data_IF_869612415690
#
_entry.id   IF_869612415690
#
_cell.length_a   1.000
_cell.length_b   1.000
_cell.length_c   1.000
_cell.angle_alpha   90.00
_cell.angle_beta   90.00
_cell.angle_gamma   90.00
#
_symmetry.space_group_name_H-M   'P 1'
#
loop_
_entity.id
_entity.type
_entity.pdbx_description
1 polymer ?
#
# COMPACT_ATOMS: atom_id res chain seq x y z
N UNK A 1 0.30 8.89 6.94
CA UNK A 1 1.25 8.27 7.61
C UNK A 1 1.28 6.89 7.60
N UNK A 2 2.09 6.39 8.54
CA UNK A 2 2.82 4.39 8.02
C UNK A 2 3.57 4.70 9.57
N UNK A 3 2.93 4.84 10.45
CA UNK A 3 3.49 4.57 11.96
C UNK A 3 4.32 2.88 12.03
N UNK A 4 5.31 2.84 12.73
CA UNK A 4 5.56 1.41 12.82
C UNK A 4 4.37 0.72 13.60
N UNK A 5 4.42 -0.24 12.87
CA UNK A 5 3.26 -1.42 13.39
C UNK A 5 1.74 -0.90 13.89
N UNK A 6 1.64 0.50 13.24
CA UNK A 6 0.55 0.62 13.23
C UNK A 6 -0.65 -0.22 13.44
N UNK A 7 -1.09 -0.65 12.72
CA UNK A 7 -2.31 -1.22 11.94
C UNK A 7 -2.39 -2.78 13.29
N UNK A 8 -0.96 -2.88 13.67
CA UNK A 8 -1.23 -3.99 14.57
C UNK A 8 -1.17 -4.03 15.92
N UNK A 9 -0.53 -2.71 16.29
CA UNK A 9 -1.40 -2.03 17.88
C UNK A 9 -2.26 -1.46 17.61
N UNK A 10 -3.38 -0.65 16.49
CA UNK A 10 -4.69 -0.78 16.86
C UNK A 10 -5.30 -2.07 17.17
N UNK A 11 -5.30 -3.03 15.95
CA UNK A 11 -5.63 -4.41 17.37
C UNK A 11 -5.26 -4.85 18.44
N UNK A 12 -4.48 -4.70 18.69
CA UNK A 12 -3.81 -5.34 20.06
C UNK A 12 -4.77 -4.40 21.01
N UNK A 13 -4.48 -3.09 20.95
CA UNK A 13 -5.36 -2.22 21.62
C UNK A 13 -6.60 -2.38 21.98
N UNK A 14 -7.28 -3.66 21.13
CA UNK A 14 -8.68 -3.97 21.32
C UNK A 14 -8.56 -5.56 21.71
N UNK A 15 -7.69 -5.95 21.96
CA UNK A 15 -7.46 -7.46 22.97
C UNK A 15 -7.42 -8.44 21.09
N UNK A 16 -7.32 -8.22 19.94
CA UNK A 16 -6.99 -8.78 19.09
C UNK A 16 -5.36 -8.77 18.43
N UNK A 17 -5.07 -9.83 17.68
CA UNK A 17 -3.77 -10.47 17.72
C UNK A 17 -4.08 -10.65 15.80
N UNK A 18 -2.84 -10.10 15.20
CA UNK A 18 -3.00 -10.42 13.58
C UNK A 18 -2.47 -10.98 13.24
N UNK A 19 -2.93 -12.39 12.76
CA UNK A 19 -1.86 -13.37 12.15
C UNK A 19 -2.07 -13.11 10.54
N UNK A 20 -2.87 -12.05 9.76
CA UNK A 20 -2.03 -11.89 8.52
C UNK A 20 -2.52 -10.03 8.47
N UNK A 21 -1.09 -9.49 7.25
CA UNK A 21 -1.82 -8.70 7.09
C UNK A 21 -0.95 -8.29 5.81
N UNK A 22 -1.77 -8.10 5.07
CA UNK A 22 -1.47 -7.42 3.44
C UNK A 22 -1.82 -6.29 2.79
N UNK A 23 -0.95 -5.15 2.75
CA UNK A 23 -1.19 -3.90 1.68
C UNK A 23 -1.62 -4.47 -0.23
N UNK A 24 -2.63 -4.23 0.00
CA UNK A 24 -3.09 -4.42 -1.23
C UNK A 24 -3.08 -2.86 -2.50
N UNK A 25 -2.76 -1.77 -1.95
CA UNK A 25 -3.07 -0.28 -2.75
C UNK A 25 -2.17 0.78 -1.93
N UNK A 26 -1.22 1.39 -2.68
CA UNK A 26 -0.94 2.46 -2.89
C UNK A 26 -1.76 3.44 -3.62
N UNK A 27 -2.51 4.69 -2.86
CA UNK A 27 -3.39 5.97 -3.90
C UNK A 27 -3.71 4.89 -4.96
N UNK A 28 -3.41 5.34 -6.38
CA UNK A 28 -3.97 4.79 -7.19
C UNK A 28 -3.23 3.58 -8.03
N UNK A 29 -2.31 2.83 -6.67
CA UNK A 29 -1.36 1.73 -7.91
C UNK A 29 -2.21 0.84 -6.69
N UNK A 30 -2.53 -0.03 -7.57
CA UNK A 30 -3.15 -1.38 -7.18
C UNK A 30 -1.94 -3.00 -7.08
N UNK A 31 -2.13 -3.55 -6.29
CA UNK A 31 -1.41 -4.64 -6.11
C UNK A 31 -1.58 -5.63 -7.62
N UNK A 32 -2.94 -5.98 -7.61
CA UNK A 32 -3.78 -6.52 -8.52
C UNK A 32 -3.18 -7.88 -8.30
N UNK A 33 -2.86 -8.82 -9.87
CA UNK A 33 -2.60 -10.04 -10.01
C UNK A 33 -0.82 -10.56 -9.42
N UNK A 34 -0.44 -9.68 -9.03
CA UNK A 34 1.05 -9.78 -8.58
C UNK A 34 1.15 -10.84 -7.78
N UNK A 35 2.37 -11.77 -7.92
CA UNK A 35 2.35 -12.72 -7.19
C UNK A 35 3.86 -11.94 -5.77
N UNK A 36 4.00 -12.80 -4.84
CA UNK A 36 5.39 -11.77 -4.13
C UNK A 36 6.39 -12.21 -5.00
N UNK A 37 6.98 -11.55 -4.91
CA UNK A 37 8.34 -10.84 -5.20
C UNK A 37 8.43 -10.93 -6.34
N UNK A 38 7.22 -10.50 -7.24
CA UNK A 38 7.07 -9.69 -8.50
C UNK A 38 6.90 -8.23 -8.11
N UNK A 39 7.41 -7.44 -9.61
CA UNK A 39 7.24 -6.05 -9.60
C UNK A 39 6.56 -5.93 -10.85
N UNK A 40 6.46 -4.63 -11.21
CA UNK A 40 6.10 -4.24 -12.53
C UNK A 40 6.53 -2.91 -12.96
N UNK A 41 6.60 -1.76 -13.92
CA UNK A 41 7.03 -0.54 -13.75
C UNK A 41 5.23 0.03 -14.21
N UNK A 42 5.63 1.30 -13.09
CA UNK A 42 5.04 1.87 -13.37
C UNK A 42 4.81 2.91 -14.68
N UNK A 43 3.48 2.93 -15.70
CA UNK A 43 3.76 3.75 -16.75
C UNK A 43 2.24 4.08 -16.62
N UNK A 44 2.38 5.25 -18.37
CA UNK A 44 1.46 5.44 -19.12
C UNK A 44 0.34 6.37 -17.95
N UNK A 45 -0.99 6.00 -17.56
CA UNK A 45 -1.94 6.74 -16.93
C UNK A 45 -1.76 7.20 -15.38
N UNK A 46 -1.01 5.33 -14.79
CA UNK A 46 -0.84 5.08 -14.06
C UNK A 46 0.04 6.01 -12.90
N UNK A 47 1.77 5.99 -13.54
CA UNK A 47 2.44 6.58 -13.25
C UNK A 47 1.88 8.74 -13.35
N UNK A 48 1.46 8.86 -14.24
CA UNK A 48 1.27 10.27 -14.48
C UNK A 48 0.06 10.81 -13.34
N UNK A 49 -0.90 10.06 -12.78
CA UNK A 49 -1.82 10.29 -11.87
C UNK A 49 -1.20 10.03 -10.61
N UNK A 50 0.12 9.17 -10.19
CA UNK A 50 0.33 8.97 -9.08
C UNK A 50 1.62 10.45 -9.30
N UNK A 51 2.12 10.95 -9.98
CA UNK A 51 2.75 11.96 -9.84
C UNK A 51 2.12 12.93 -9.74
N UNK A 52 1.15 13.61 -10.63
CA UNK A 52 0.15 14.62 -10.27
C UNK A 52 -0.12 14.78 -8.77
N UNK A 53 -0.76 13.61 -7.95
CA UNK A 53 -0.85 13.49 -6.80
C UNK A 53 -0.04 13.91 -5.41
N UNK A 54 0.92 13.71 -6.09
CA UNK A 54 2.33 14.09 -4.92
C UNK A 54 2.49 15.35 -5.80
N UNK A 55 1.87 16.10 -6.14
CA UNK A 55 2.57 17.48 -6.61
C UNK A 55 3.99 17.42 -7.25
N UNK A 56 3.98 16.72 -7.41
CA UNK A 56 5.91 16.52 -8.27
C UNK A 56 5.63 16.65 -9.81
N UNK A 57 5.35 17.26 -10.42
CA UNK A 57 6.00 17.64 -11.78
C UNK A 57 7.16 17.53 -12.38
#
# INVERSE_FOLDING_TARGET
>A
EGKKHQIRRMCAALGYQIDTLKRIRIMNIELGTLKPNQYRNLSGHELKTFLKDLEIN
#
